data_IF_074645967202
#
_entry.id   IF_074645967202
#
_cell.length_a   1.000
_cell.length_b   1.000
_cell.length_c   1.000
_cell.angle_alpha   90.00
_cell.angle_beta   90.00
_cell.angle_gamma   90.00
#
_symmetry.space_group_name_H-M   'P 1'
#
loop_
_entity.id
_entity.type
_entity.pdbx_description
1 polymer ?
#
# COMPACT_ATOMS: atom_id res chain seq x y z
N UNK A 1 -3.84 -23.71 -57.82
CA UNK A 1 -3.44 -24.63 -56.74
C UNK A 1 -2.78 -23.98 -55.66
N UNK A 2 -3.17 -23.63 -54.55
CA UNK A 2 -2.82 -23.17 -53.84
C UNK A 2 -2.90 -24.70 -52.50
N UNK A 3 -1.94 -24.82 -52.36
CA UNK A 3 -1.65 -25.91 -50.59
C UNK A 3 -0.58 -25.60 -50.06
N UNK A 4 -0.64 -24.11 -49.00
CA UNK A 4 0.30 -23.91 -47.62
C UNK A 4 -0.47 -23.10 -46.80
N UNK A 5 -1.32 -23.55 -45.97
CA UNK A 5 -1.45 -23.41 -44.94
C UNK A 5 -2.03 -24.17 -43.73
N UNK A 6 -1.91 -25.76 -43.90
CA UNK A 6 -1.96 -27.13 -42.78
C UNK A 6 -0.79 -27.26 -42.08
N UNK A 7 0.35 -26.64 -42.88
CA UNK A 7 1.47 -27.22 -41.84
C UNK A 7 1.78 -25.79 -40.43
N UNK A 8 1.18 -25.22 -40.43
CA UNK A 8 1.69 -24.30 -39.39
C UNK A 8 0.75 -24.34 -38.03
N UNK A 9 -0.73 -24.57 -38.45
CA UNK A 9 -1.40 -24.92 -37.24
C UNK A 9 -1.30 -27.05 -36.68
N UNK A 10 -0.39 -27.18 -37.18
CA UNK A 10 0.03 -28.46 -36.69
C UNK A 10 1.19 -28.30 -35.46
N UNK A 11 2.16 -27.10 -35.82
CA UNK A 11 3.21 -27.13 -35.15
C UNK A 11 3.08 -26.59 -33.53
N UNK A 12 1.90 -26.02 -33.63
CA UNK A 12 1.60 -25.83 -32.28
C UNK A 12 0.40 -26.18 -31.58
N UNK A 13 -0.10 -27.79 -31.81
CA UNK A 13 -0.75 -28.33 -31.25
C UNK A 13 0.03 -29.79 -30.29
N UNK A 14 1.71 -29.54 -30.46
CA UNK A 14 2.74 -30.25 -29.50
C UNK A 14 3.09 -29.53 -28.45
N UNK A 15 2.77 -27.98 -28.49
CA UNK A 15 3.74 -27.10 -27.28
C UNK A 15 2.65 -27.17 -25.64
N UNK A 16 1.32 -27.57 -25.69
CA UNK A 16 1.04 -27.83 -24.64
C UNK A 16 0.27 -29.26 -24.27
N UNK A 17 0.14 -29.69 -23.41
CA UNK A 17 -1.41 -30.52 -23.51
C UNK A 17 -1.75 -30.39 -22.04
N UNK A 18 -3.70 -30.34 -22.10
CA UNK A 18 -4.41 -30.09 -21.11
C UNK A 18 -4.42 -31.55 -19.52
N UNK A 19 -4.41 -31.36 -19.21
CA UNK A 19 -4.45 -32.09 -17.77
C UNK A 19 -5.66 -31.98 -17.33
N UNK A 20 -6.25 -32.48 -15.91
CA UNK A 20 -7.69 -32.27 -15.36
C UNK A 20 -6.99 -32.58 -13.65
N UNK A 21 -6.67 -31.06 -13.06
CA UNK A 21 -6.44 -31.50 -11.77
C UNK A 21 -7.55 -31.42 -10.57
N UNK A 22 -7.37 -31.83 -9.90
CA UNK A 22 -8.47 -32.14 -8.79
C UNK A 22 -7.78 -31.83 -7.53
N UNK A 23 -8.54 -30.96 -6.71
CA UNK A 23 -7.83 -30.26 -5.52
C UNK A 23 -8.28 -31.73 -4.71
N UNK A 24 -6.86 -31.87 -3.68
CA UNK A 24 -7.85 -33.57 -2.31
C UNK A 24 -8.24 -32.83 -1.39
N UNK A 25 -8.55 -31.53 -1.09
CA UNK A 25 -9.27 -30.71 0.02
C UNK A 25 -10.37 -30.84 0.21
N UNK A 26 -10.65 -30.56 -1.66
CA UNK A 26 -12.64 -30.58 -1.40
C UNK A 26 -12.85 -30.60 -2.63
N UNK A 27 -12.33 -31.64 -3.28
CA UNK A 27 -12.47 -32.34 -4.36
C UNK A 27 -12.56 -31.34 -5.97
N UNK A 28 -12.77 -29.83 -5.93
CA UNK A 28 -13.17 -29.46 -7.00
C UNK A 28 -12.51 -29.58 -8.27
N UNK A 29 -12.57 -29.71 -9.62
CA UNK A 29 -11.24 -30.19 -10.95
C UNK A 29 -11.85 -28.83 -11.73
N UNK A 30 -10.47 -28.87 -12.49
CA UNK A 30 -10.48 -27.66 -13.61
C UNK A 30 -9.32 -28.78 -14.77
N UNK A 31 -9.44 -28.43 -15.51
CA UNK A 31 -8.56 -28.53 -16.79
C UNK A 31 -7.30 -27.13 -17.13
N UNK A 32 -6.75 -27.78 -16.91
CA UNK A 32 -5.00 -27.21 -16.91
C UNK A 32 -4.21 -26.97 -18.23
N UNK A 33 -3.25 -26.19 -19.30
CA UNK A 33 -2.98 -26.53 -20.39
C UNK A 33 -1.13 -26.44 -19.60
N UNK A 34 -0.65 -28.00 -19.64
CA UNK A 34 0.94 -27.94 -19.38
C UNK A 34 1.97 -27.71 -20.13
N UNK A 35 2.82 -27.09 -20.69
CA UNK A 35 3.81 -26.79 -21.51
C UNK A 35 4.96 -28.42 -21.87
N UNK A 36 4.46 -29.06 -22.72
CA UNK A 36 5.02 -30.45 -23.13
C UNK A 36 6.57 -30.21 -22.68
N UNK A 37 7.55 -29.57 -22.77
CA UNK A 37 9.18 -28.99 -22.14
C UNK A 37 9.18 -29.29 -20.50
N UNK A 38 7.96 -29.12 -19.94
CA UNK A 38 8.36 -28.73 -18.43
C UNK A 38 9.12 -30.43 -17.86
N UNK A 39 7.92 -31.66 -18.63
CA UNK A 39 7.96 -32.54 -17.82
C UNK A 39 9.21 -33.39 -18.70
N UNK A 40 9.92 -33.12 -19.87
CA UNK A 40 10.98 -33.63 -20.32
C UNK A 40 12.66 -33.70 -19.44
N UNK A 41 12.51 -32.74 -18.47
CA UNK A 41 13.36 -32.61 -17.62
C UNK A 41 13.68 -33.37 -16.18
N UNK A 42 12.55 -33.90 -15.65
CA UNK A 42 12.62 -34.81 -14.58
C UNK A 42 12.78 -35.94 -15.09
N UNK A 43 13.65 -36.61 -14.65
CA UNK A 43 13.73 -38.24 -14.99
C UNK A 43 12.96 -38.94 -14.57
N UNK A 44 12.36 -38.71 -13.25
CA UNK A 44 10.91 -39.54 -12.67
C UNK A 44 9.34 -38.43 -13.09
N UNK A 45 9.43 -37.90 -11.93
CA UNK A 45 7.93 -36.90 -11.86
C UNK A 45 8.30 -35.72 -11.82
N UNK A 46 7.52 -34.55 -12.13
CA UNK A 46 7.68 -33.28 -12.38
C UNK A 46 6.17 -32.98 -11.15
N UNK A 47 6.64 -32.14 -10.36
CA UNK A 47 6.15 -31.21 -9.76
C UNK A 47 5.50 -30.28 -10.05
N UNK A 48 4.60 -29.86 -9.65
CA UNK A 48 3.68 -28.92 -10.22
C UNK A 48 2.73 -28.44 -9.12
N UNK A 49 3.36 -26.81 -8.77
CA UNK A 49 2.66 -26.14 -7.69
C UNK A 49 1.42 -25.62 -8.32
N UNK A 50 0.26 -25.45 -7.74
CA UNK A 50 -1.12 -25.29 -8.02
C UNK A 50 -1.66 -24.40 -6.99
N UNK A 51 -1.58 -22.91 -7.50
CA UNK A 51 -1.72 -21.70 -5.96
C UNK A 51 -3.30 -21.76 -6.01
N UNK A 52 -3.44 -21.28 -4.92
CA UNK A 52 -4.80 -21.04 -4.38
C UNK A 52 -5.34 -20.32 -5.34
N UNK A 53 -6.76 -20.26 -5.66
CA UNK A 53 -7.75 -19.54 -6.57
C UNK A 53 -7.42 -19.79 -7.91
N UNK A 54 -6.49 -20.84 -8.20
CA UNK A 54 -6.24 -21.64 -9.67
C UNK A 54 -7.52 -22.61 -10.23
N UNK A 55 -7.96 -23.45 -8.89
CA UNK A 55 -8.86 -24.13 -9.28
C UNK A 55 -9.72 -24.07 -8.31
N UNK A 56 -9.77 -23.48 -6.42
CA UNK A 56 -10.02 -23.45 -5.66
C UNK A 56 -9.58 -22.56 -4.57
N UNK A 57 -10.00 -22.39 -3.42
CA UNK A 57 -9.35 -21.31 -2.70
C UNK A 57 -7.98 -22.08 -2.03
N UNK A 58 -8.04 -23.33 -1.92
CA UNK A 58 -7.14 -24.35 -1.43
C UNK A 58 -5.60 -24.10 -2.23
N UNK A 59 -4.65 -24.56 -1.69
CA UNK A 59 -2.90 -24.39 -2.69
C UNK A 59 -2.68 -25.78 -2.48
N UNK A 60 -2.12 -26.72 -3.74
CA UNK A 60 -1.28 -27.88 -3.60
C UNK A 60 -0.34 -28.14 -4.78
N UNK A 61 0.21 -29.33 -4.71
CA UNK A 61 1.29 -29.98 -5.46
C UNK A 61 0.49 -30.87 -6.12
N UNK A 62 0.87 -30.88 -7.13
CA UNK A 62 0.98 -32.38 -7.95
C UNK A 62 1.91 -33.08 -9.19
N UNK A 63 2.03 -33.96 -8.75
CA UNK A 63 3.13 -34.60 -9.54
C UNK A 63 2.77 -35.38 -10.67
N UNK A 64 3.48 -35.25 -11.74
CA UNK A 64 3.04 -35.38 -12.91
C UNK A 64 3.88 -36.45 -13.98
N UNK A 65 3.64 -37.69 -14.40
CA UNK A 65 4.78 -38.10 -15.31
C UNK A 65 4.88 -37.35 -16.81
N UNK A 66 5.82 -38.11 -17.27
CA UNK A 66 6.13 -38.06 -18.71
C UNK A 66 4.71 -38.53 -19.68
N UNK A 67 3.51 -38.69 -19.39
CA UNK A 67 2.81 -38.77 -20.10
C UNK A 67 1.63 -38.06 -19.96
N UNK A 68 2.03 -37.26 -18.93
CA UNK A 68 1.21 -36.20 -18.06
C UNK A 68 -0.36 -36.61 -17.18
N UNK A 69 -0.21 -38.05 -16.56
CA UNK A 69 -0.49 -38.46 -15.92
C UNK A 69 -0.53 -38.00 -14.38
N UNK A 70 -1.36 -37.58 -13.71
CA UNK A 70 -1.47 -37.10 -12.21
C UNK A 70 -0.96 -38.00 -11.56
N UNK A 71 0.25 -38.64 -10.98
CA UNK A 71 0.64 -39.41 -10.05
C UNK A 71 0.23 -39.23 -8.80
N UNK A 72 0.42 -38.33 -7.74
CA UNK A 72 0.36 -37.49 -6.77
C UNK A 72 -0.48 -36.42 -6.37
N UNK A 73 -0.90 -35.72 -5.27
CA UNK A 73 -1.37 -35.23 -4.46
C UNK A 73 -0.60 -34.57 -3.47
N UNK A 74 0.00 -33.58 -3.35
CA UNK A 74 0.57 -33.46 -1.86
C UNK A 74 -0.36 -31.83 -1.41
N UNK A 75 -0.96 -31.76 -0.33
CA UNK A 75 -1.15 -30.38 0.41
C UNK A 75 -0.18 -29.73 0.77
N UNK A 76 -0.45 -28.22 0.14
CA UNK A 76 1.25 -27.55 0.68
C UNK A 76 0.64 -26.71 2.39
N UNK A 77 1.30 -26.73 3.38
CA UNK A 77 1.25 -26.32 4.49
C UNK A 77 0.68 -25.31 4.32
N UNK A 78 2.07 -24.72 3.53
CA UNK A 78 2.40 -23.31 3.43
C UNK A 78 2.85 -22.75 1.95
N UNK A 79 1.98 -22.11 1.63
CA UNK A 79 2.15 -21.45 0.28
C UNK A 79 3.16 -20.31 0.18
N UNK A 80 4.32 -20.35 -0.47
CA UNK A 80 5.53 -18.99 -0.56
C UNK A 80 5.09 -17.69 -1.35
N UNK A 81 4.63 -18.59 -2.67
CA UNK A 81 3.94 -17.68 -3.75
C UNK A 81 2.97 -16.64 -3.71
N UNK A 82 2.63 -16.87 -2.28
CA UNK A 82 1.19 -15.65 -1.92
C UNK A 82 1.74 -14.79 -0.56
N UNK A 83 2.90 -15.21 -0.11
CA UNK A 83 3.84 -14.38 0.54
C UNK A 83 3.98 -12.73 0.18
N UNK A 84 2.57 -12.12 -0.22
CA UNK A 84 2.84 -10.73 0.27
C UNK A 84 2.98 -10.81 1.78
N UNK A 85 4.16 -10.99 2.24
CA UNK A 85 4.85 -10.34 3.34
C UNK A 85 4.25 -9.53 4.15
N UNK A 86 2.77 -9.70 4.92
CA UNK A 86 2.35 -8.33 5.27
C UNK A 86 2.31 -8.56 7.07
N UNK A 87 3.87 -8.47 8.11
CA UNK A 87 4.08 -8.52 9.14
C UNK A 87 3.13 -7.14 10.22
N UNK A 88 1.75 -7.12 9.94
CA UNK A 88 0.66 -6.21 10.68
C UNK A 88 -0.71 -6.55 10.85
N UNK A 89 -0.88 -7.66 10.54
CA UNK A 89 -2.50 -8.29 11.23
C UNK A 89 -2.74 -8.20 11.96
N UNK A 90 -3.50 -8.25 12.74
CA UNK A 90 -4.26 -8.05 14.20
C UNK A 90 -3.94 -9.38 15.16
N UNK A 91 -3.82 -10.41 14.11
CA UNK A 91 -3.86 -11.78 14.62
C UNK A 91 -2.06 -12.52 15.17
N UNK A 92 -1.15 -11.23 14.26
CA UNK A 92 0.06 -11.55 14.58
C UNK A 92 0.81 -11.24 16.24
N UNK A 93 -0.05 -10.21 16.47
CA UNK A 93 0.20 -9.76 17.87
C UNK A 93 -0.70 -11.08 19.20
N UNK A 94 -0.65 -11.58 18.85
CA UNK A 94 -1.30 -12.46 20.11
C UNK A 94 -0.12 -14.15 20.06
N UNK A 95 0.80 -14.04 19.61
CA UNK A 95 1.83 -15.66 19.21
C UNK A 95 2.84 -15.53 20.03
N UNK A 96 3.77 -13.74 20.72
CA UNK A 96 4.80 -13.96 21.10
C UNK A 96 4.88 -13.32 22.61
N UNK A 97 4.41 -13.81 23.17
CA UNK A 97 4.65 -13.39 24.94
C UNK A 97 6.45 -13.47 25.01
N UNK A 98 7.19 -13.07 24.63
CA UNK A 98 8.48 -13.68 24.72
C UNK A 98 9.50 -12.14 25.23
N UNK A 99 10.06 -12.00 26.50
CA UNK A 99 10.66 -10.82 26.97
C UNK A 99 11.52 -10.49 26.00
N UNK A 100 11.46 -9.25 25.53
CA UNK A 100 12.47 -8.44 25.00
C UNK A 100 11.65 -6.97 24.48
N UNK A 101 12.54 -5.82 25.09
CA UNK A 101 12.32 -4.70 25.34
C UNK A 101 11.83 -4.24 23.84
N UNK A 102 11.02 -3.46 23.56
CA UNK A 102 10.54 -2.63 22.45
C UNK A 102 10.59 -3.34 20.99
N UNK A 103 9.38 -3.18 20.15
CA UNK A 103 8.67 -2.20 19.43
C UNK A 103 7.14 -2.35 19.52
N UNK A 104 6.42 -0.99 20.06
CA UNK A 104 5.03 -1.09 19.77
C UNK A 104 4.98 -0.42 18.35
N UNK A 105 4.62 -1.70 17.49
CA UNK A 105 4.33 -0.95 16.18
C UNK A 105 2.63 -0.15 16.28
N UNK A 106 2.78 0.63 16.48
CA UNK A 106 1.66 1.74 16.67
C UNK A 106 0.55 1.37 15.72
N UNK A 107 -0.93 0.90 16.55
CA UNK A 107 -1.76 0.77 15.30
C UNK A 107 -2.14 1.93 13.89
N UNK A 108 -1.42 2.77 14.35
CA UNK A 108 -1.44 3.90 13.47
C UNK A 108 -0.50 3.85 12.25
N UNK A 109 0.37 2.85 12.75
CA UNK A 109 1.96 2.88 11.67
C UNK A 109 0.89 1.62 10.68
N UNK A 110 0.63 0.46 11.58
CA UNK A 110 0.36 -0.91 10.84
C UNK A 110 -0.77 -0.29 9.89
N UNK A 111 -1.69 0.56 10.26
CA UNK A 111 -3.11 0.95 9.16
C UNK A 111 -1.94 2.23 8.08
N UNK A 112 -1.35 2.80 8.39
CA UNK A 112 -0.33 3.62 7.16
C UNK A 112 0.14 2.39 5.97
N UNK A 113 1.15 1.96 6.85
CA UNK A 113 1.88 0.50 5.87
C UNK A 113 0.53 -0.10 5.46
N UNK A 114 -0.72 -0.35 5.79
CA UNK A 114 -1.58 -0.92 4.92
C UNK A 114 -1.90 0.12 3.41
N UNK A 115 -2.23 1.24 4.16
CA UNK A 115 -1.87 2.41 3.18
C UNK A 115 -1.40 2.18 1.68
N UNK A 116 -0.17 2.49 2.28
CA UNK A 116 1.29 2.51 1.58
C UNK A 116 0.83 1.19 0.46
N UNK A 117 0.86 -0.08 1.35
CA UNK A 117 0.87 -1.58 0.34
C UNK A 117 -0.19 -0.94 -0.49
N UNK A 118 -1.61 -1.00 -0.57
CA UNK A 118 -2.63 -0.43 -0.98
C UNK A 118 -2.18 0.44 -2.56
N UNK A 119 -1.48 1.23 -1.71
CA UNK A 119 -0.86 2.81 -3.33
C UNK A 119 -0.02 2.10 -4.04
N UNK A 120 0.93 1.12 -3.47
CA UNK A 120 1.99 0.51 -4.25
C UNK A 120 1.09 -0.49 -5.10
N UNK A 121 0.21 -1.25 -4.78
CA UNK A 121 -0.42 -2.02 -5.61
C UNK A 121 -0.94 -1.58 -6.50
N UNK A 122 -1.99 -0.58 -6.18
CA UNK A 122 -2.50 0.47 -7.09
C UNK A 122 -1.69 0.84 -8.37
N UNK A 123 -0.34 1.31 -7.86
CA UNK A 123 0.49 1.56 -8.91
C UNK A 123 1.06 0.53 -9.94
N UNK A 124 0.99 -1.01 -9.56
CA UNK A 124 1.00 -1.85 -10.49
C UNK A 124 0.30 -2.26 -11.39
N UNK A 125 -1.12 -1.51 -11.58
CA UNK A 125 -1.89 -1.50 -12.55
C UNK A 125 -1.44 -0.63 -13.63
N UNK A 126 -0.35 0.39 -13.37
CA UNK A 126 0.56 0.64 -14.43
C UNK A 126 1.53 -0.32 -15.57
N UNK A 127 1.29 -0.39 -16.48
CA UNK A 127 2.07 -1.53 -17.14
C UNK A 127 3.42 -1.50 -17.34
N UNK A 128 4.44 -0.79 -16.41
CA UNK A 128 5.30 -0.40 -16.17
C UNK A 128 6.09 -0.91 -15.01
N UNK A 129 5.24 -1.58 -13.89
CA UNK A 129 5.67 -1.59 -12.59
C UNK A 129 5.94 -3.13 -12.59
N UNK A 130 6.81 -3.53 -12.39
CA UNK A 130 7.35 -5.43 -12.23
C UNK A 130 6.53 -5.80 -10.71
N UNK A 131 6.99 -4.87 -9.99
CA UNK A 131 6.61 -5.36 -8.28
C UNK A 131 7.40 -4.36 -7.21
N UNK A 132 7.39 -4.17 -6.08
CA UNK A 132 7.73 -3.35 -5.49
C UNK A 132 7.43 -3.93 -3.99
N UNK A 133 8.30 -3.70 -2.31
CA UNK A 133 8.86 -3.91 -1.58
C UNK A 133 8.88 -2.83 -0.47
N UNK A 134 8.41 -2.87 0.80
CA UNK A 134 8.71 -2.11 2.20
C UNK A 134 9.53 -2.87 3.19
N UNK A 135 10.63 -2.32 3.43
CA UNK A 135 11.47 -2.76 4.40
C UNK A 135 11.79 -1.70 5.47
N UNK A 136 11.74 -2.26 7.03
CA UNK A 136 11.87 -1.46 7.94
C UNK A 136 13.34 -0.66 7.61
N UNK A 137 13.94 0.33 8.34
CA UNK A 137 15.38 0.68 8.12
C UNK A 137 16.70 -0.32 8.95
N UNK A 138 16.12 -1.43 9.80
CA UNK A 138 16.53 -2.55 10.05
C UNK A 138 16.83 -3.40 8.55
N UNK A 139 15.87 -3.69 8.22
CA UNK A 139 15.79 -4.60 6.69
C UNK A 139 14.60 -5.54 7.18
N UNK A 140 13.66 -5.01 7.92
CA UNK A 140 12.96 -6.55 7.93
C UNK A 140 11.87 -5.87 7.21
N UNK A 141 11.47 -6.87 6.52
CA UNK A 141 10.06 -6.78 5.47
C UNK A 141 8.59 -6.91 5.92
N UNK A 142 8.39 -5.30 5.63
CA UNK A 142 6.66 -5.00 6.07
C UNK A 142 6.10 -5.86 4.59
N UNK A 143 6.49 -5.89 3.51
CA UNK A 143 5.70 -6.01 2.26
C UNK A 143 6.55 -6.20 0.92
N UNK A 144 6.41 -7.03 -0.06
CA UNK A 144 7.29 -7.65 -0.92
C UNK A 144 6.45 -8.33 -2.11
N UNK A 145 5.85 -7.57 -3.37
CA UNK A 145 5.85 -8.61 -4.77
C UNK A 145 6.73 -8.29 -5.65
N UNK A 146 8.10 -8.33 -5.54
CA UNK A 146 9.35 -8.27 -6.00
C UNK A 146 9.44 -9.87 -6.48
N UNK A 147 9.85 -9.77 -7.37
CA UNK A 147 10.67 -11.27 -8.73
C UNK A 147 11.87 -11.20 -8.03
N UNK A 148 12.22 -13.10 -7.74
CA UNK A 148 13.14 -13.57 -6.95
C UNK A 148 14.72 -12.78 -7.12
N UNK A 149 14.61 -12.86 -8.76
CA UNK A 149 16.12 -11.50 -9.53
C UNK A 149 15.88 -10.61 -8.55
N UNK A 150 14.97 -10.25 -8.65
CA UNK A 150 15.25 -8.54 -7.77
C UNK A 150 15.67 -8.60 -6.01
N UNK A 151 15.16 -9.67 -5.14
CA UNK A 151 14.75 -10.28 -4.04
C UNK A 151 15.98 -10.84 -3.68
N UNK A 152 17.27 -11.25 -4.44
CA UNK A 152 18.75 -11.31 -4.29
C UNK A 152 19.28 -10.35 -4.31
N UNK A 153 19.28 -9.77 -5.51
CA UNK A 153 20.38 -8.42 -5.56
C UNK A 153 20.09 -7.41 -4.22
N UNK A 154 18.80 -7.07 -3.82
CA UNK A 154 18.89 -6.47 -2.27
C UNK A 154 19.34 -6.92 -0.91
N UNK A 155 18.97 -8.25 -0.91
CA UNK A 155 19.68 -8.77 0.15
C UNK A 155 21.27 -8.88 0.11
N UNK A 156 21.89 -9.23 -1.21
CA UNK A 156 23.07 -9.20 -1.27
C UNK A 156 23.90 -7.30 -0.82
N UNK A 157 23.23 -7.02 -1.39
CA UNK A 157 24.05 -5.11 -1.08
C UNK A 157 23.60 -4.73 0.27
N UNK A 158 22.47 -5.37 0.93
CA UNK A 158 22.39 -5.06 2.73
C UNK A 158 23.33 -6.11 3.29
N UNK A 159 24.16 -7.30 2.61
CA UNK A 159 24.92 -7.20 3.48
C UNK A 159 26.53 -6.79 2.80
N UNK A 160 26.54 -6.16 1.54
CA UNK A 160 27.87 -5.58 1.66
C UNK A 160 27.55 -3.72 2.57
N UNK A 161 26.92 -3.71 2.22
CA UNK A 161 26.60 -2.13 3.34
C UNK A 161 26.77 -2.48 4.90
N UNK A 162 26.25 -4.42 5.50
CA UNK A 162 26.95 -4.26 6.50
C UNK A 162 28.31 -4.43 7.32
N UNK A 163 28.96 -4.66 6.01
CA UNK A 163 30.47 -4.92 5.89
C UNK A 163 31.14 -3.83 5.46
N UNK A 164 30.64 -2.73 4.68
CA UNK A 164 31.48 -1.09 4.18
C UNK A 164 30.71 0.07 5.20
N UNK A 165 31.98 0.47 6.22
CA UNK A 165 31.21 1.96 6.89
C UNK A 165 30.78 2.96 5.87
N UNK A 166 30.28 2.87 4.39
CA UNK A 166 30.02 3.63 3.47
C UNK A 166 28.93 4.35 3.91
N UNK A 167 28.65 5.83 3.78
CA UNK A 167 27.68 6.63 4.37
C UNK A 167 26.41 6.89 3.69
N UNK A 168 25.57 7.33 4.56
CA UNK A 168 24.24 8.10 3.75
C UNK A 168 23.76 8.07 2.37
N UNK A 169 24.18 7.08 1.77
CA UNK A 169 23.56 6.76 0.63
C UNK A 169 21.63 6.84 0.62
N UNK A 170 21.26 7.90 0.20
CA UNK A 170 19.48 8.07 0.49
C UNK A 170 19.00 7.37 -0.48
N UNK A 171 19.52 7.23 -1.87
CA UNK A 171 18.75 6.44 -3.32
C UNK A 171 20.55 5.39 -3.73
N UNK A 172 19.45 4.44 -4.32
CA UNK A 172 20.23 3.60 -5.10
C UNK A 172 19.00 3.06 -6.48
N UNK A 173 19.80 3.07 -7.18
CA UNK A 173 19.64 2.86 -8.59
C UNK A 173 20.29 1.73 -9.29
N UNK A 174 19.07 0.17 -9.52
CA UNK A 174 19.71 -1.05 -10.22
C UNK A 174 19.20 -1.01 -11.73
N UNK A 175 20.25 -1.04 -12.55
CA UNK A 175 19.79 -1.21 -14.06
C UNK A 175 20.27 -2.96 -14.15
N UNK A 176 19.37 -3.86 -14.58
CA UNK A 176 20.04 -5.07 -14.70
C UNK A 176 19.90 -5.37 -16.72
N UNK A 177 20.56 -6.28 -16.81
CA UNK A 177 21.29 -6.79 -18.18
C UNK A 177 20.14 -6.34 -19.38
N UNK A 178 18.56 -6.62 -18.77
CA UNK A 178 17.73 -6.88 -19.70
C UNK A 178 16.67 -5.51 -19.24
N UNK A 179 17.79 -4.27 -19.11
CA UNK A 179 17.20 -2.54 -18.72
C UNK A 179 15.81 -2.72 -18.13
N UNK A 180 15.70 -4.01 -17.31
CA UNK A 180 14.83 -3.33 -16.06
C UNK A 180 15.28 -2.57 -15.03
N UNK A 181 14.74 -2.05 -13.91
CA UNK A 181 15.26 -0.71 -13.26
C UNK A 181 14.83 -1.09 -12.07
N UNK A 182 15.90 -0.86 -10.58
CA UNK A 182 15.10 -1.91 -9.51
C UNK A 182 15.53 0.43 -8.72
N UNK A 183 14.40 1.11 -8.11
CA UNK A 183 15.12 2.16 -7.47
C UNK A 183 14.71 1.54 -5.92
N UNK A 184 15.62 1.85 -4.86
CA UNK A 184 15.62 2.03 -3.46
C UNK A 184 15.55 2.94 -2.91
N UNK A 185 14.88 3.71 -1.86
CA UNK A 185 14.95 4.83 -1.00
C UNK A 185 14.95 4.77 0.47
N UNK A 186 15.70 5.41 0.61
CA UNK A 186 15.50 5.24 2.52
C UNK A 186 14.03 6.74 2.88
N UNK A 187 13.22 6.20 3.20
CA UNK A 187 12.23 7.27 3.44
C UNK A 187 11.99 7.54 4.78
N UNK A 188 12.51 8.73 5.63
CA UNK A 188 12.37 9.01 7.44
C UNK A 188 11.67 10.16 7.31
N UNK A 189 10.87 10.12 8.27
CA UNK A 189 10.04 11.13 8.67
C UNK A 189 10.10 10.88 10.08
N UNK A 190 10.00 11.69 11.42
CA UNK A 190 10.05 11.60 12.76
C UNK A 190 9.24 10.67 13.88
N UNK A 191 8.17 9.66 12.68
CA UNK A 191 7.77 8.49 13.20
C UNK A 191 7.76 7.28 12.68
N UNK A 192 8.46 7.73 11.45
CA UNK A 192 8.82 6.36 10.56
C UNK A 192 10.24 6.24 10.47
N UNK A 193 10.74 5.01 10.17
CA UNK A 193 11.65 4.87 8.95
C UNK A 193 11.65 3.80 8.32
N UNK A 194 11.90 3.79 6.72
CA UNK A 194 11.07 2.88 6.03
C UNK A 194 11.62 2.88 4.95
N UNK A 195 12.62 2.21 4.02
CA UNK A 195 12.86 1.43 2.74
C UNK A 195 11.84 1.07 1.57
N UNK A 196 11.65 2.16 0.83
CA UNK A 196 11.01 1.83 -0.76
C UNK A 196 11.36 1.59 -1.54
N UNK A 197 11.17 -0.02 -2.31
CA UNK A 197 11.58 -0.11 -3.16
C UNK A 197 10.62 -0.59 -4.56
N UNK A 198 10.96 0.28 -5.64
CA UNK A 198 10.03 0.07 -6.84
C UNK A 198 10.54 -1.04 -8.27
N UNK A 199 10.59 -2.38 -8.70
CA UNK A 199 10.84 -2.50 -9.84
C UNK A 199 9.54 -2.45 -10.83
N UNK A 200 10.68 -1.65 -11.96
CA UNK A 200 10.29 -1.34 -13.43
C UNK A 200 10.77 -2.41 -14.39
N UNK A 201 9.80 -2.57 -15.37
CA UNK A 201 10.23 -2.90 -16.57
C UNK A 201 11.19 -2.27 -17.12
N UNK A 202 12.22 -2.74 -18.37
CA UNK A 202 12.49 -1.97 -19.16
C UNK A 202 11.78 -1.44 -20.20
N UNK A 203 10.47 -1.43 -20.44
CA UNK A 203 9.44 -0.61 -21.40
C UNK A 203 9.52 1.10 -21.03
N UNK A 204 10.11 1.43 -19.87
CA UNK A 204 10.25 2.98 -19.57
C UNK A 204 11.85 3.22 -19.91
N UNK A 205 11.57 4.75 -20.21
CA UNK A 205 13.32 5.20 -19.91
C UNK A 205 12.87 5.46 -18.31
N UNK A 206 14.93 5.66 -17.93
CA UNK A 206 15.25 6.13 -16.49
C UNK A 206 14.41 7.01 -16.01
N UNK A 207 14.62 8.54 -17.19
CA UNK A 207 13.89 9.72 -16.61
C UNK A 207 12.58 9.93 -15.96
N UNK A 208 11.85 8.66 -16.67
CA UNK A 208 10.29 8.45 -16.58
C UNK A 208 10.08 7.52 -15.32
N UNK A 209 10.91 6.32 -15.32
CA UNK A 209 10.86 5.70 -13.94
C UNK A 209 11.26 6.39 -12.58
N UNK A 210 12.11 7.50 -12.71
CA UNK A 210 12.54 8.47 -11.52
C UNK A 210 11.28 9.55 -11.33
N UNK A 211 10.55 9.43 -12.45
CA UNK A 211 9.59 10.17 -12.44
C UNK A 211 8.48 9.83 -11.77
N UNK A 212 7.71 8.33 -11.99
CA UNK A 212 6.85 7.63 -11.76
C UNK A 212 7.40 7.38 -10.11
N UNK A 213 8.64 7.00 -9.79
CA UNK A 213 8.93 6.63 -8.40
C UNK A 213 9.03 8.21 -7.50
N UNK A 214 9.14 8.60 -7.81
CA UNK A 214 8.83 10.39 -7.15
C UNK A 214 7.30 10.54 -6.61
N UNK A 215 6.48 10.09 -7.62
CA UNK A 215 5.15 10.57 -7.45
C UNK A 215 4.40 9.91 -6.50
N UNK A 216 4.93 8.19 -6.37
CA UNK A 216 5.01 7.27 -5.81
C UNK A 216 5.47 7.46 -4.27
N UNK A 217 6.77 7.98 -4.01
CA UNK A 217 6.92 8.31 -2.59
C UNK A 217 6.30 9.75 -2.72
N UNK A 218 5.89 10.66 -3.10
CA UNK A 218 5.07 11.97 -2.72
C UNK A 218 4.02 11.58 -2.55
N UNK A 219 2.84 10.87 -2.57
CA UNK A 219 1.88 10.21 -1.98
C UNK A 219 1.96 9.17 -0.80
N UNK A 220 2.84 8.83 -1.11
CA UNK A 220 3.26 8.17 0.53
C UNK A 220 3.77 8.96 1.64
N UNK A 221 4.37 10.27 1.21
CA UNK A 221 4.75 11.23 2.77
C UNK A 221 3.19 11.93 2.49
N UNK A 222 2.51 12.03 1.94
CA UNK A 222 0.83 12.84 2.21
C UNK A 222 0.15 11.79 2.66
N UNK A 223 0.23 10.58 2.19
CA UNK A 223 -0.31 10.01 3.12
C UNK A 223 -0.10 9.72 4.92
N UNK A 224 0.98 9.76 5.05
CA UNK A 224 1.30 9.91 6.22
C UNK A 224 1.08 11.54 6.88
N UNK A 225 1.31 12.20 6.26
CA UNK A 225 1.10 13.76 6.63
C UNK A 225 -0.16 13.68 7.02
N UNK A 226 -1.22 13.51 5.92
CA UNK A 226 -2.31 14.04 6.39
C UNK A 226 -2.35 12.82 7.40
N UNK A 227 -2.25 11.32 8.15
CA UNK A 227 -2.74 10.37 9.29
C UNK A 227 -1.57 11.32 10.16
N UNK A 228 -0.84 12.09 10.53
CA UNK A 228 -0.18 12.40 11.54
C UNK A 228 -1.76 13.83 11.64
N UNK A 229 -1.95 14.46 10.27
CA UNK A 229 -3.02 15.34 10.42
C UNK A 229 -4.38 14.63 11.46
N UNK A 230 -4.52 13.46 10.78
CA UNK A 230 -5.99 12.59 10.75
C UNK A 230 -6.04 12.18 12.72
N UNK A 231 -4.83 11.94 12.52
CA UNK A 231 -4.91 11.06 14.18
C UNK A 231 -4.85 12.43 15.29
N UNK A 232 -5.43 13.50 15.07
CA UNK A 232 -6.65 14.25 15.63
C UNK A 232 -7.76 13.80 15.00
N UNK A 233 -8.12 12.12 15.97
CA UNK A 233 -10.07 12.02 15.59
C UNK A 233 -10.44 13.71 15.19
N UNK A 234 -11.91 13.24 14.47
CA UNK A 234 -12.20 14.06 14.28
C UNK A 234 -12.83 14.99 15.47
N UNK A 235 -12.29 16.17 15.54
CA UNK A 235 -12.35 16.59 16.83
C UNK A 235 -14.17 16.35 17.51
N UNK A 236 -14.16 15.76 18.59
CA UNK A 236 -15.25 15.54 19.31
C UNK A 236 -16.65 16.98 19.48
N UNK A 237 -16.08 17.63 18.88
CA UNK A 237 -16.94 19.47 18.60
C UNK A 237 -16.44 20.01 17.93
N UNK A 238 -17.92 20.23 16.94
CA UNK A 238 -17.22 20.32 15.75
C UNK A 238 -18.86 21.44 15.26
N UNK A 239 -18.71 22.84 14.55
CA UNK A 239 -19.77 23.53 14.20
C UNK A 239 -20.23 23.32 12.62
N UNK A 240 -21.24 23.11 12.04
CA UNK A 240 -21.16 23.01 10.77
C UNK A 240 -21.38 24.72 10.15
N UNK A 241 -20.66 24.95 9.60
CA UNK A 241 -20.63 26.64 8.49
C UNK A 241 -20.33 26.63 7.33
N UNK A 242 -20.17 27.54 6.58
CA UNK A 242 -20.28 27.97 5.60
C UNK A 242 -18.89 28.93 5.53
N UNK A 243 -17.59 28.98 4.98
CA UNK A 243 -16.24 29.84 5.17
C UNK A 243 -16.27 30.02 3.01
N UNK A 244 -16.30 31.39 3.28
CA UNK A 244 -15.55 32.07 1.76
C UNK A 244 -14.33 32.70 1.94
N UNK A 245 -13.84 32.91 0.81
CA UNK A 245 -12.66 33.48 0.45
C UNK A 245 -12.92 35.24 1.32
N UNK A 246 -13.51 35.60 1.27
CA UNK A 246 -13.94 36.99 1.89
C UNK A 246 -13.35 36.85 3.43
N UNK A 247 -13.72 35.96 4.16
CA UNK A 247 -13.73 35.80 5.90
C UNK A 247 -12.33 35.40 6.12
N UNK A 248 -11.51 34.64 4.57
CA UNK A 248 -9.75 35.08 5.23
C UNK A 248 -9.44 35.72 5.02
N UNK A 249 -9.59 37.15 4.27
CA UNK A 249 -8.73 37.87 4.17
C UNK A 249 -8.97 39.49 4.72
N UNK A 250 -9.95 39.19 5.60
CA UNK A 250 -10.11 40.61 6.40
C UNK A 250 -9.55 40.39 7.94
N UNK A 251 -8.61 39.00 8.10
CA UNK A 251 -8.27 38.86 9.67
C UNK A 251 -7.65 37.65 9.37
N UNK A 252 -6.17 38.06 9.68
CA UNK A 252 -5.27 36.84 9.23
C UNK A 252 -4.96 35.95 10.77
N UNK A 253 -5.62 36.21 11.54
CA UNK A 253 -5.77 35.26 12.64
C UNK A 253 -7.09 34.75 12.68
N UNK A 254 -8.30 35.23 12.41
CA UNK A 254 -9.56 34.95 13.00
C UNK A 254 -10.28 34.27 11.70
N UNK A 255 -11.13 33.50 11.75
CA UNK A 255 -11.93 32.99 10.81
C UNK A 255 -13.57 33.38 10.74
N UNK A 256 -14.03 33.93 9.91
CA UNK A 256 -15.69 34.20 10.29
C UNK A 256 -16.61 32.88 9.95
N UNK A 257 -17.22 32.23 10.54
CA UNK A 257 -18.29 31.37 10.14
C UNK A 257 -19.18 31.76 9.86
N UNK A 258 -19.58 31.71 8.76
CA UNK A 258 -20.88 32.56 8.17
C UNK A 258 -22.50 32.11 8.14
N UNK A 259 -22.17 31.14 8.37
CA UNK A 259 -23.91 30.47 9.06
C UNK A 259 -24.16 30.77 10.07
N UNK A 260 -23.09 31.25 11.53
CA UNK A 260 -23.76 31.75 12.57
C UNK A 260 -23.10 33.38 13.06
N UNK A 261 -22.24 33.64 12.25
CA UNK A 261 -21.70 35.31 12.09
C UNK A 261 -20.90 35.22 13.64
N UNK A 262 -20.25 34.19 13.45
CA UNK A 262 -19.07 33.98 14.60
C UNK A 262 -17.51 34.15 13.82
N UNK A 263 -16.72 35.00 14.56
CA UNK A 263 -15.18 35.04 14.44
C UNK A 263 -14.60 33.50 15.59
N UNK A 264 -13.62 32.52 14.95
CA UNK A 264 -13.09 32.30 15.71
C UNK A 264 -11.75 32.12 14.99
N UNK A 265 -10.90 32.02 16.53
CA UNK A 265 -9.38 32.10 16.37
C UNK A 265 -8.55 31.05 14.98
N UNK A 266 -7.72 31.26 14.04
CA UNK A 266 -7.40 29.55 13.46
C UNK A 266 -6.84 28.84 14.37
N UNK A 267 -5.78 28.98 15.06
CA UNK A 267 -5.53 28.05 16.19
C UNK A 267 -6.26 27.05 17.20
N UNK A 268 -7.65 27.42 17.15
CA UNK A 268 -8.19 26.92 17.77
C UNK A 268 -9.36 25.84 16.90
N UNK A 269 -8.81 26.01 15.44
CA UNK A 269 -9.68 24.77 14.24
C UNK A 269 -8.83 23.89 13.88
N UNK A 270 -9.46 22.62 13.93
CA UNK A 270 -8.62 21.54 14.11
C UNK A 270 -7.98 21.06 12.73
N UNK A 271 -9.15 21.39 11.63
CA UNK A 271 -9.45 20.64 10.28
C UNK A 271 -9.09 22.42 9.74
N UNK A 272 -8.47 23.29 10.03
CA UNK A 272 -7.75 24.50 8.92
C UNK A 272 -7.25 23.81 7.80
N UNK A 273 -6.56 23.31 7.86
CA UNK A 273 -5.46 22.74 6.54
C UNK A 273 -6.97 22.60 5.30
N UNK A 274 -7.78 21.28 6.06
CA UNK A 274 -8.69 20.90 4.77
C UNK A 274 -9.77 22.23 3.89
N UNK A 275 -10.06 23.07 5.64
CA UNK A 275 -11.12 24.46 4.88
C UNK A 275 -10.33 24.97 4.13
N UNK A 276 -9.05 25.58 4.22
CA UNK A 276 -7.83 26.40 3.03
C UNK A 276 -7.60 25.55 1.89
N UNK A 277 -7.60 24.38 1.50
CA UNK A 277 -7.85 23.58 0.93
C UNK A 277 -8.63 23.32 -0.06
N UNK A 278 -10.22 23.82 0.42
CA UNK A 278 -11.25 23.52 -0.15
C UNK A 278 -11.46 24.70 -1.06
N UNK A 279 -11.24 26.29 0.05
CA UNK A 279 -11.22 27.19 -0.09
C UNK A 279 -10.21 27.66 -1.50
N UNK A 280 -9.37 27.28 -1.69
CA UNK A 280 -8.81 27.23 -3.01
C UNK A 280 -9.21 26.34 -4.13
N UNK A 281 -10.00 25.53 -4.24
CA UNK A 281 -10.15 25.07 -5.01
C UNK A 281 -11.66 25.20 -5.54
N UNK A 282 -12.58 26.03 -4.55
CA UNK A 282 -14.09 25.94 -5.05
C UNK A 282 -14.76 27.51 -4.80
N UNK A 283 -13.64 28.31 -3.92
CA UNK A 283 -13.41 29.51 -3.11
C UNK A 283 -14.88 29.96 -1.74
N UNK A 284 -15.22 28.50 -1.90
CA UNK A 284 -16.48 28.26 -0.48
C UNK A 284 -15.73 27.05 -0.14
N UNK A 285 -15.73 27.53 1.55
CA UNK A 285 -15.92 25.43 1.99
C UNK A 285 -17.17 25.77 2.86
N UNK A 286 -17.93 24.40 2.96
CA UNK A 286 -19.38 24.40 3.81
C UNK A 286 -19.08 22.94 4.51
N UNK A 287 -19.08 22.68 5.53
CA UNK A 287 -18.97 21.77 6.51
C UNK A 287 -18.09 21.69 7.54
N UNK A 288 -18.27 20.81 8.44
CA UNK A 288 -17.69 20.22 9.56
C UNK A 288 -16.60 21.10 10.01
N UNK A 289 -16.66 22.29 10.97
CA UNK A 289 -15.24 22.61 11.40
C UNK A 289 -15.32 22.32 12.51
N UNK A 290 -14.23 21.54 12.65
CA UNK A 290 -13.82 20.82 13.96
C UNK A 290 -12.77 21.84 15.26
N UNK A 291 -13.39 21.22 16.29
CA UNK A 291 -12.84 22.72 17.44
C UNK A 291 -11.87 22.08 18.46
N UNK A 292 -11.16 22.42 19.32
CA UNK A 292 -10.30 22.21 20.15
C UNK A 292 -11.09 22.03 20.92
N UNK A 293 -10.67 20.82 22.22
CA UNK A 293 -11.81 20.67 23.48
C UNK A 293 -11.09 21.30 24.18
N UNK A 294 -10.45 22.56 24.34
CA UNK A 294 -9.72 23.50 25.21
C UNK A 294 -10.82 24.63 24.91
N UNK A 295 -10.72 25.00 23.98
CA UNK A 295 -11.78 26.14 23.09
C UNK A 295 -13.46 25.86 23.65
N UNK A 296 -13.69 24.65 23.48
CA UNK A 296 -14.91 24.84 23.67
C UNK A 296 -15.16 24.66 25.18
N UNK A 297 -14.05 24.30 26.44
CA UNK A 297 -14.04 24.37 28.10
C UNK A 297 -14.42 26.05 28.21
N UNK A 298 -13.52 26.66 27.43
CA UNK A 298 -13.46 27.41 27.61
C UNK A 298 -14.98 28.53 27.44
N UNK A 299 -15.22 28.32 26.27
CA UNK A 299 -16.89 28.86 25.56
C UNK A 299 -17.95 28.23 26.59
N UNK A 300 -18.25 27.24 27.23
CA UNK A 300 -18.59 26.89 28.09
C UNK A 300 -18.91 27.12 29.28
N UNK A 301 -17.88 27.93 29.84
CA UNK A 301 -17.67 28.59 31.52
C UNK A 301 -17.94 29.88 30.91
N UNK A 302 -18.17 30.24 29.68
CA UNK A 302 -18.46 31.98 29.61
C UNK A 302 -20.10 31.21 29.20
N UNK A 303 -20.87 30.77 29.12
CA UNK A 303 -21.99 30.23 28.23
C UNK A 303 -22.91 30.71 29.63
N UNK A 304 -23.55 31.81 28.64
CA UNK A 304 -24.53 32.57 29.62
C UNK A 304 -24.16 34.34 30.04
N UNK A 305 -23.06 34.79 29.93
CA UNK A 305 -21.71 35.65 30.24
C UNK A 305 -21.27 36.04 28.72
N UNK A 306 -21.31 35.58 28.10
CA UNK A 306 -21.18 36.45 26.58
C UNK A 306 -22.20 35.35 25.55
N UNK A 307 -22.12 36.86 24.60
CA UNK A 307 -23.28 36.29 23.85
C UNK A 307 -22.73 35.10 22.74
N UNK A 308 -21.65 35.13 22.29
CA UNK A 308 -20.96 34.69 21.18
C UNK A 308 -20.80 33.35 22.22
N UNK A 309 -20.87 33.17 23.47
CA UNK A 309 -19.94 31.72 23.86
C UNK A 309 -21.58 30.86 23.93
N UNK A 310 -22.52 31.60 24.01
CA UNK A 310 -24.01 31.04 23.88
C UNK A 310 -24.59 30.62 22.86
N UNK A 311 -23.92 31.36 22.02
CA UNK A 311 -24.72 31.11 20.11
C UNK A 311 -23.59 29.84 19.71
N UNK A 312 -22.47 29.69 20.02
CA UNK A 312 -21.26 28.78 19.89
C UNK A 312 -21.99 27.54 20.35
N UNK A 313 -21.97 27.16 21.66
CA UNK A 313 -22.88 26.27 22.25
C UNK A 313 -23.73 25.61 22.03
N UNK A 314 -25.00 26.94 22.01
CA UNK A 314 -25.97 26.16 21.00
C UNK A 314 -25.81 25.60 19.47
N UNK A 315 -24.86 25.87 19.14
CA UNK A 315 -24.91 25.26 17.42
C UNK A 315 -23.54 23.66 17.83
N UNK A 316 -23.38 23.64 18.47
CA UNK A 316 -21.92 23.10 18.53
C UNK A 316 -22.70 21.00 18.35
N UNK A 317 -21.74 21.09 17.84
CA UNK A 317 -22.70 19.23 17.28
C UNK A 317 -24.25 19.40 16.93
N UNK A 318 -24.62 20.74 16.53
CA UNK A 318 -25.64 20.20 15.56
C UNK A 318 -25.53 20.39 14.21
N UNK A 319 -26.50 19.76 13.51
CA UNK A 319 -26.63 20.40 11.79
C UNK A 319 -27.69 21.37 11.85
N UNK A 320 -26.96 22.27 11.02
CA UNK A 320 -27.65 23.68 10.79
C UNK A 320 -29.21 23.82 10.86
#
# INVERSE_FOLDING_TARGET
>A
MFPQNESKIESDRKKYRSIKIICPKCNNSKWIKVPSQILKQSEHLTTISIPGGLNCEHSFQIFVDKEFNIRAYQLCDFEISKMEFYEGGPESLKAEKTSLKEDYINYNLSVFIRDVVDLIRTAFNEKSILGGALFTSEGRMLYSSLPDKAYFQITREKHLQETQENEHLKNKIFIFNNDDTLILEYLRKEQFSLVLIVFFSNSIEIPETLTYFQKIKFRILDLYDTRLNSGKKPGKYWIYSKITRKSLLKDLDNIKLETIDLHLSRSVILNLKEILLGLKKQELFEGKIYISERYVKLMEGMNGMLKDATLFMNKLNKFP
#
